data_IF_656446030834
#
_entry.id   IF_656446030834
#
_cell.length_a   1.000
_cell.length_b   1.000
_cell.length_c   1.000
_cell.angle_alpha   90.00
_cell.angle_beta   90.00
_cell.angle_gamma   90.00
#
_symmetry.space_group_name_H-M   'P 1'
#
loop_
_entity.id
_entity.type
_entity.pdbx_description
1 polymer ?
#
# COMPACT_ATOMS: atom_id res chain seq x y z
N UNK A 1 -6.84 -24.61 -74.19
CA UNK A 1 -6.79 -25.85 -73.44
C UNK A 1 -7.37 -26.17 -72.44
N UNK A 2 -8.50 -26.28 -71.54
CA UNK A 2 -9.39 -25.99 -70.86
C UNK A 2 -9.96 -27.30 -70.09
N UNK A 3 -8.61 -27.67 -68.83
CA UNK A 3 -9.66 -28.51 -68.34
C UNK A 3 -10.25 -28.48 -66.98
N UNK A 4 -11.31 -29.09 -67.12
CA UNK A 4 -12.52 -29.36 -66.14
C UNK A 4 -11.81 -29.84 -64.84
N UNK A 5 -12.06 -30.37 -63.76
CA UNK A 5 -12.12 -30.59 -62.44
C UNK A 5 -13.50 -31.43 -62.11
N UNK A 6 -13.58 -32.81 -61.61
CA UNK A 6 -14.67 -32.87 -61.33
C UNK A 6 -14.85 -33.22 -60.05
N UNK A 7 -16.33 -32.56 -59.89
CA UNK A 7 -16.92 -32.77 -58.19
C UNK A 7 -17.44 -34.10 -57.74
N UNK A 8 -16.84 -34.22 -56.65
CA UNK A 8 -17.23 -35.76 -55.94
C UNK A 8 -17.90 -35.07 -54.27
N UNK A 9 -19.44 -35.18 -54.91
CA UNK A 9 -20.03 -35.17 -53.68
C UNK A 9 -20.27 -36.66 -52.90
N UNK A 10 -20.02 -36.87 -51.45
CA UNK A 10 -20.43 -37.52 -50.46
C UNK A 10 -20.61 -36.79 -49.31
N UNK A 11 -21.98 -36.64 -49.15
CA UNK A 11 -22.64 -36.06 -47.96
C UNK A 11 -22.72 -37.45 -46.54
N UNK A 12 -21.82 -37.10 -45.60
CA UNK A 12 -21.80 -37.83 -44.38
C UNK A 12 -22.48 -36.89 -43.25
N UNK A 13 -24.01 -36.77 -43.54
CA UNK A 13 -24.71 -36.55 -42.47
C UNK A 13 -23.85 -36.95 -40.89
N UNK A 14 -22.94 -36.17 -40.16
CA UNK A 14 -23.07 -36.38 -38.62
C UNK A 14 -24.00 -35.78 -37.82
N UNK A 15 -24.71 -36.68 -37.71
CA UNK A 15 -26.02 -36.92 -36.34
C UNK A 15 -25.33 -36.42 -34.94
N UNK A 16 -25.63 -35.12 -34.38
CA UNK A 16 -25.24 -34.46 -33.05
C UNK A 16 -25.85 -35.56 -32.17
N UNK A 17 -25.42 -36.11 -30.99
CA UNK A 17 -25.56 -36.81 -29.87
C UNK A 17 -26.69 -35.62 -29.32
N UNK A 18 -28.02 -36.43 -28.83
CA UNK A 18 -28.86 -35.34 -27.83
C UNK A 18 -28.63 -35.22 -26.72
N UNK A 19 -29.03 -34.16 -26.09
CA UNK A 19 -28.27 -34.07 -24.90
C UNK A 19 -29.65 -34.59 -23.86
N UNK A 20 -29.01 -35.86 -23.35
CA UNK A 20 -30.34 -36.76 -22.31
C UNK A 20 -29.14 -36.31 -20.96
N UNK A 21 -29.47 -35.43 -20.33
CA UNK A 21 -29.29 -35.65 -18.84
C UNK A 21 -29.93 -33.92 -18.37
N UNK A 22 -31.47 -34.00 -17.74
CA UNK A 22 -32.14 -33.28 -16.92
C UNK A 22 -31.21 -32.97 -15.81
N UNK A 23 -30.50 -31.88 -15.74
CA UNK A 23 -29.94 -31.32 -14.30
C UNK A 23 -31.13 -30.97 -13.15
N UNK A 24 -31.01 -31.84 -12.17
CA UNK A 24 -31.67 -31.48 -11.06
C UNK A 24 -31.48 -30.09 -10.46
N UNK A 25 -31.66 -29.34 -9.59
CA UNK A 25 -31.48 -28.23 -9.08
C UNK A 25 -30.50 -28.86 -7.97
N UNK A 26 -29.13 -28.24 -7.72
CA UNK A 26 -28.80 -28.25 -6.30
C UNK A 26 -29.31 -27.76 -5.35
N UNK A 27 -29.57 -28.95 -4.40
CA UNK A 27 -30.10 -28.04 -3.18
C UNK A 27 -29.80 -27.18 -2.43
N UNK A 28 -30.38 -25.68 -2.35
CA UNK A 28 -29.91 -24.68 -1.96
C UNK A 28 -28.92 -25.00 -0.69
N UNK A 29 -28.04 -24.63 -0.50
CA UNK A 29 -27.41 -24.31 1.05
C UNK A 29 -27.91 -23.06 1.98
N UNK A 30 -28.82 -23.78 2.80
CA UNK A 30 -29.52 -22.74 3.96
C UNK A 30 -27.54 -22.20 4.87
N UNK A 31 -27.65 -21.02 4.96
CA UNK A 31 -26.78 -20.78 6.39
C UNK A 31 -27.18 -20.91 7.50
N UNK A 32 -26.47 -21.33 8.52
CA UNK A 32 -26.50 -22.01 9.42
C UNK A 32 -27.20 -20.64 10.70
N UNK A 33 -27.74 -20.98 10.87
CA UNK A 33 -29.15 -20.35 12.31
C UNK A 33 -27.93 -19.42 13.27
N UNK A 34 -27.89 -18.03 13.49
CA UNK A 34 -27.05 -17.97 14.22
C UNK A 34 -27.08 -18.40 15.67
N UNK A 35 -26.00 -18.89 16.50
CA UNK A 35 -26.18 -19.59 18.22
C UNK A 35 -26.45 -18.45 18.85
N UNK A 36 -27.76 -18.17 19.39
CA UNK A 36 -27.41 -17.30 20.86
C UNK A 36 -27.05 -18.17 21.69
N UNK A 37 -25.77 -17.58 22.33
CA UNK A 37 -25.10 -17.60 23.24
C UNK A 37 -25.83 -16.99 24.57
N UNK A 38 -26.67 -18.01 25.05
CA UNK A 38 -27.04 -17.35 26.18
C UNK A 38 -26.32 -17.35 27.55
N UNK A 39 -25.41 -16.24 28.07
CA UNK A 39 -25.47 -16.02 29.20
C UNK A 39 -26.20 -16.19 30.44
N UNK A 40 -26.01 -16.99 30.72
CA UNK A 40 -26.53 -17.26 32.35
C UNK A 40 -25.89 -16.60 33.68
N UNK A 41 -26.43 -15.68 33.94
CA UNK A 41 -26.07 -14.67 35.34
C UNK A 41 -26.81 -15.38 36.03
N UNK A 42 -26.19 -16.30 37.03
CA UNK A 42 -26.74 -16.15 38.36
C UNK A 42 -27.02 -14.97 39.35
N UNK A 43 -28.33 -15.01 39.46
CA UNK A 43 -28.48 -13.95 40.33
C UNK A 43 -29.04 -14.59 41.84
N UNK A 44 -28.28 -14.33 43.19
CA UNK A 44 -28.81 -14.80 44.37
C UNK A 44 -29.42 -13.45 44.85
N UNK A 45 -30.73 -13.79 45.33
CA UNK A 45 -31.69 -13.09 45.66
C UNK A 45 -31.17 -12.72 47.27
N UNK A 46 -31.45 -11.65 48.08
CA UNK A 46 -31.91 -12.03 49.36
C UNK A 46 -33.03 -10.40 49.24
N UNK A 47 -34.19 -10.72 49.90
CA UNK A 47 -35.19 -9.40 50.68
C UNK A 47 -34.49 -8.67 50.99
N UNK A 48 -35.43 -7.09 51.17
CA UNK A 48 -36.48 -6.54 51.97
C UNK A 48 -36.71 -5.28 51.49
N UNK A 49 -37.53 -4.74 51.71
CA UNK A 49 -39.21 -4.09 51.79
C UNK A 49 -38.55 -2.61 51.90
N UNK A 50 -39.38 -1.61 51.58
CA UNK A 50 -40.22 -0.27 52.13
C UNK A 50 -39.03 0.54 51.91
N UNK A 51 -39.42 1.84 50.78
CA UNK A 51 -40.39 3.55 51.08
C UNK A 51 -40.09 4.16 50.36
N UNK A 52 -41.36 4.96 49.51
CA UNK A 52 -40.93 5.76 49.03
C UNK A 52 -40.03 7.50 48.86
N UNK A 53 -39.59 7.88 48.37
CA UNK A 53 -38.89 9.15 48.45
C UNK A 53 -38.52 9.70 47.25
N UNK A 54 -39.53 10.67 46.89
CA UNK A 54 -39.05 11.72 45.43
C UNK A 54 -37.27 12.13 45.90
N UNK A 55 -36.55 11.66 45.00
CA UNK A 55 -35.57 12.56 44.30
C UNK A 55 -35.16 12.62 42.87
N UNK A 56 -35.02 13.75 42.79
CA UNK A 56 -34.66 14.23 40.88
C UNK A 56 -33.52 13.65 40.55
N UNK A 57 -33.47 13.96 39.34
CA UNK A 57 -32.48 12.58 38.11
C UNK A 57 -31.04 13.61 38.75
N UNK A 58 -30.23 12.70 39.11
CA UNK A 58 -28.85 13.71 38.63
C UNK A 58 -28.11 14.14 37.18
N UNK A 59 -27.86 15.16 37.01
CA UNK A 59 -26.89 15.91 35.52
C UNK A 59 -26.14 15.10 35.49
N UNK A 60 -26.39 14.32 34.13
CA UNK A 60 -25.21 13.27 33.26
C UNK A 60 -24.56 14.55 32.39
N UNK A 61 -23.43 14.65 33.21
CA UNK A 61 -21.90 15.13 32.94
C UNK A 61 -21.98 14.49 30.95
N UNK A 62 -22.95 14.98 30.15
CA UNK A 62 -22.12 14.49 28.52
C UNK A 62 -20.50 14.74 28.65
N UNK A 63 -19.90 13.50 28.53
CA UNK A 63 -18.36 13.68 28.27
C UNK A 63 -18.08 14.12 26.46
N UNK A 64 -17.60 15.38 26.28
CA UNK A 64 -17.73 15.97 24.95
C UNK A 64 -16.98 14.91 24.05
N UNK A 65 -17.63 14.04 23.50
CA UNK A 65 -16.88 12.93 22.32
C UNK A 65 -15.97 13.97 21.01
N UNK A 66 -14.72 14.12 21.52
CA UNK A 66 -14.07 14.91 20.56
C UNK A 66 -14.23 14.73 18.77
N UNK A 67 -14.75 15.08 18.02
CA UNK A 67 -14.64 15.12 16.45
C UNK A 67 -13.57 14.60 16.13
N UNK A 68 -13.00 13.61 15.75
CA UNK A 68 -11.49 13.91 15.36
C UNK A 68 -10.96 14.21 13.94
N UNK A 69 -12.14 14.78 13.07
CA UNK A 69 -12.04 16.15 12.00
C UNK A 69 -11.35 16.85 12.60
N UNK A 70 -11.16 17.28 14.09
CA UNK A 70 -11.12 18.63 14.45
C UNK A 70 -9.54 18.72 15.24
N UNK A 71 -9.36 17.32 15.54
CA UNK A 71 -7.66 16.73 16.00
C UNK A 71 -6.86 17.07 14.75
N UNK A 72 -7.26 16.79 13.77
CA UNK A 72 -6.25 16.86 12.23
C UNK A 72 -6.39 18.25 11.59
N UNK A 73 -7.35 18.60 11.86
CA UNK A 73 -7.14 20.09 11.54
C UNK A 73 -6.27 21.17 12.32
N UNK A 74 -6.42 20.94 13.53
CA UNK A 74 -5.37 21.56 14.24
C UNK A 74 -4.14 21.29 14.55
N UNK A 75 -3.35 20.08 14.13
CA UNK A 75 -2.08 19.17 13.91
C UNK A 75 -1.75 20.33 12.71
N UNK A 76 -2.53 20.19 11.52
CA UNK A 76 -2.17 20.80 10.24
C UNK A 76 -1.61 22.67 10.69
N UNK A 77 -2.65 22.88 11.83
CA UNK A 77 -2.81 24.55 11.90
C UNK A 77 -1.32 24.96 12.80
N UNK A 78 -1.27 23.94 13.64
CA UNK A 78 0.43 23.68 14.19
C UNK A 78 1.33 23.44 13.79
N UNK A 79 1.53 23.27 12.49
CA UNK A 79 2.30 22.88 11.53
C UNK A 79 2.99 24.07 10.64
N UNK A 80 1.62 24.79 10.21
CA UNK A 80 2.10 25.57 9.12
C UNK A 80 2.31 26.90 10.05
N UNK A 81 1.84 27.25 11.38
CA UNK A 81 2.28 28.36 12.20
C UNK A 81 3.84 27.94 12.82
N UNK A 82 4.21 26.43 12.72
CA UNK A 82 5.70 26.48 12.57
C UNK A 82 6.51 26.60 11.74
N UNK A 83 6.01 26.72 10.24
CA UNK A 83 7.02 27.29 9.23
C UNK A 83 6.95 28.70 9.24
N UNK A 84 5.85 29.22 9.27
CA UNK A 84 5.94 30.77 9.10
C UNK A 84 6.64 31.04 10.31
N UNK A 85 6.86 30.45 11.26
CA UNK A 85 7.66 30.96 12.66
C UNK A 85 9.15 30.85 11.95
N UNK A 86 9.56 29.96 11.56
CA UNK A 86 11.07 29.37 10.92
C UNK A 86 11.15 30.47 9.80
N UNK A 87 10.76 30.98 8.92
CA UNK A 87 10.49 31.74 7.60
C UNK A 87 10.69 32.88 8.08
N UNK A 88 10.24 33.58 9.18
CA UNK A 88 10.41 34.82 9.94
C UNK A 88 11.49 34.66 10.48
N UNK A 89 12.39 33.98 11.20
CA UNK A 89 13.78 34.16 11.73
C UNK A 89 14.76 34.21 10.43
N UNK A 90 14.71 33.78 9.41
CA UNK A 90 15.61 33.30 8.53
C UNK A 90 15.92 35.23 7.48
N UNK A 91 14.47 35.64 7.52
CA UNK A 91 14.67 37.05 7.20
C UNK A 91 15.41 38.47 7.68
N UNK A 92 15.54 37.67 9.08
CA UNK A 92 16.15 39.29 10.06
C UNK A 92 17.28 39.34 10.38
N UNK A 93 18.54 39.07 9.68
CA UNK A 93 19.80 39.30 9.52
C UNK A 93 20.63 39.71 8.80
N UNK A 94 20.13 41.15 8.17
CA UNK A 94 21.25 41.56 7.70
C UNK A 94 21.83 42.86 7.68
N UNK A 95 22.61 43.65 8.44
CA UNK A 95 22.74 45.06 8.32
C UNK A 95 22.41 45.77 9.98
N UNK A 96 23.64 46.05 10.41
CA UNK A 96 23.54 46.81 11.39
C UNK A 96 25.57 47.21 11.00
N UNK A 97 25.69 48.37 10.34
CA UNK A 97 26.80 49.07 10.25
C UNK A 97 26.85 50.11 11.10
N UNK A 98 28.25 49.98 11.63
CA UNK A 98 29.04 50.99 12.30
C UNK A 98 28.53 52.29 11.79
N UNK A 99 28.39 53.59 12.80
CA UNK A 99 28.39 54.44 13.20
C UNK A 99 28.35 55.13 14.44
N UNK A 100 30.06 55.63 14.49
CA UNK A 100 30.25 56.64 15.33
C UNK A 100 29.07 57.33 16.60
N UNK A 101 29.84 57.29 17.88
CA UNK A 101 29.24 58.29 18.89
C UNK A 101 30.48 59.04 18.92
N UNK A 102 30.20 60.51 18.34
CA UNK A 102 30.59 61.46 18.92
C UNK A 102 29.99 62.44 19.73
N UNK A 103 30.29 62.92 20.61
CA UNK A 103 30.30 64.25 21.34
C UNK A 103 28.97 64.48 21.44
N UNK A 104 28.45 64.98 22.89
CA UNK A 104 28.20 66.10 24.04
C UNK A 104 28.64 65.95 25.08
N UNK A 105 29.46 66.69 25.53
CA UNK A 105 29.95 67.90 26.55
C UNK A 105 29.44 69.26 27.22
N UNK A 106 28.99 69.29 28.02
CA UNK A 106 28.14 70.23 28.53
C UNK A 106 27.47 70.36 30.01
N UNK A 107 28.55 71.20 30.55
CA UNK A 107 28.71 72.05 31.82
C UNK A 107 27.84 71.89 32.54
N UNK A 108 28.39 71.57 34.22
CA UNK A 108 27.54 71.99 34.90
C UNK A 108 28.44 71.98 36.18
N UNK A 109 29.07 73.44 36.75
CA UNK A 109 29.81 73.20 38.26
C UNK A 109 29.02 73.63 38.70
N UNK A 110 28.86 72.94 40.57
CA UNK A 110 28.17 73.79 41.39
C UNK A 110 29.00 73.03 42.62
N UNK A 111 29.59 73.67 43.43
CA UNK A 111 30.45 73.58 45.00
C UNK A 111 29.74 72.44 46.00
N UNK A 112 30.26 71.73 46.25
CA UNK A 112 30.13 71.32 48.03
C UNK A 112 31.32 71.07 48.66
N UNK A 113 31.77 71.26 49.54
CA UNK A 113 33.04 70.83 50.58
C UNK A 113 33.22 69.19 51.22
N UNK A 114 34.24 69.12 51.74
CA UNK A 114 34.58 68.54 52.45
C UNK A 114 33.63 67.07 53.29
N UNK A 115 34.29 65.85 53.04
CA UNK A 115 34.22 64.95 54.22
C UNK A 115 35.51 63.87 53.50
N UNK A 116 36.62 63.87 53.82
CA UNK A 116 37.69 62.88 53.44
C UNK A 116 37.15 61.49 54.43
N UNK A 117 36.82 60.46 54.07
CA UNK A 117 36.65 59.25 54.67
C UNK A 117 37.27 58.41 53.78
N UNK A 118 38.80 57.75 54.27
CA UNK A 118 39.49 56.83 52.83
C UNK A 118 38.76 55.77 52.56
N UNK A 119 38.04 55.92 51.41
CA UNK A 119 37.33 54.44 50.72
C UNK A 119 39.09 53.78 50.28
N UNK A 120 39.15 53.13 50.84
CA UNK A 120 39.93 51.59 50.46
C UNK A 120 39.60 51.38 48.70
N UNK A 121 40.17 51.55 48.10
CA UNK A 121 39.92 51.22 46.46
C UNK A 121 40.24 49.72 46.65
N UNK A 122 39.41 48.89 46.52
CA UNK A 122 39.60 47.70 46.42
C UNK A 122 39.17 47.40 44.68
N UNK A 123 40.49 47.68 44.21
CA UNK A 123 40.46 47.18 42.43
C UNK A 123 39.76 45.61 42.48
N UNK A 124 38.65 45.37 42.34
CA UNK A 124 37.91 44.37 42.30
C UNK A 124 37.86 44.04 40.81
N UNK A 125 39.14 43.44 40.30
CA UNK A 125 39.38 42.95 39.46
C UNK A 125 39.19 41.35 39.17
N UNK A 126 37.48 41.89 38.42
CA UNK A 126 37.01 41.15 38.05
C UNK A 126 37.54 39.98 37.13
N UNK A 127 37.91 38.92 37.40
CA UNK A 127 38.69 37.77 36.47
C UNK A 127 37.87 37.46 34.94
N UNK A 128 38.37 37.58 33.91
CA UNK A 128 37.72 37.69 32.86
C UNK A 128 36.96 36.00 33.02
N UNK A 129 35.94 36.32 32.39
CA UNK A 129 35.11 34.41 32.52
C UNK A 129 35.94 33.41 31.37
N UNK A 130 36.81 33.32 30.51
CA UNK A 130 37.61 32.92 29.78
C UNK A 130 39.12 32.28 30.28
N UNK A 131 39.36 33.22 31.98
CA UNK A 131 40.37 32.55 32.48
C UNK A 131 39.84 31.01 33.37
N UNK A 132 39.71 30.33 32.29
CA UNK A 132 39.21 28.63 33.38
C UNK A 132 40.66 28.38 34.63
N UNK A 133 41.26 29.18 34.61
CA UNK A 133 42.42 28.44 36.23
C UNK A 133 41.26 29.51 37.22
N UNK A 134 40.85 30.16 36.99
CA UNK A 134 39.92 30.77 37.92
C UNK A 134 38.26 30.05 38.50
N UNK A 135 38.21 29.26 37.30
CA UNK A 135 36.93 28.38 37.38
C UNK A 135 36.81 27.60 38.77
N UNK A 136 36.05 27.76 40.07
CA UNK A 136 35.23 27.44 40.69
C UNK A 136 35.15 25.65 40.19
N UNK A 137 34.77 24.24 41.38
CA UNK A 137 34.40 23.05 41.04
C UNK A 137 32.89 23.50 40.20
N UNK A 138 32.24 24.00 40.38
CA UNK A 138 31.07 24.13 39.70
C UNK A 138 30.89 24.41 38.56
N UNK A 139 31.98 25.22 38.13
CA UNK A 139 31.67 25.68 36.85
C UNK A 139 32.58 25.00 35.92
N UNK A 140 33.10 23.94 36.60
CA UNK A 140 33.61 23.03 35.80
C UNK A 140 33.04 21.83 35.53
N UNK A 141 32.12 21.63 36.43
CA UNK A 141 30.91 20.34 36.78
C UNK A 141 29.80 21.11 35.68
N UNK A 142 29.48 22.23 35.19
CA UNK A 142 28.53 22.38 33.96
C UNK A 142 29.22 22.46 32.73
N UNK A 143 30.32 22.74 32.70
CA UNK A 143 31.09 22.86 31.57
C UNK A 143 31.34 21.11 30.79
N UNK A 144 31.76 20.13 31.87
CA UNK A 144 31.59 18.72 31.65
C UNK A 144 31.02 18.03 31.17
N UNK A 145 29.49 18.77 31.99
CA UNK A 145 27.75 18.54 31.78
C UNK A 145 27.17 19.02 30.54
N UNK A 146 28.23 19.92 30.12
CA UNK A 146 27.48 20.71 28.87
C UNK A 146 28.21 19.52 27.49
N UNK A 147 29.63 19.41 27.80
CA UNK A 147 30.28 18.98 27.00
C UNK A 147 29.68 17.14 26.91
N UNK A 148 29.28 16.29 27.70
CA UNK A 148 28.85 15.11 27.71
C UNK A 148 27.44 15.15 27.16
N UNK A 149 26.45 16.29 27.35
CA UNK A 149 25.14 16.84 26.61
C UNK A 149 25.83 16.90 25.01
N UNK A 150 26.34 17.65 24.84
CA UNK A 150 26.75 17.80 23.16
C UNK A 150 27.10 16.37 22.86
N UNK A 151 28.11 16.06 23.29
CA UNK A 151 28.68 14.23 22.73
C UNK A 151 27.09 13.37 22.49
N UNK A 152 26.33 13.28 23.39
CA UNK A 152 25.50 12.47 23.36
C UNK A 152 24.18 12.94 21.87
N UNK A 153 24.12 14.17 22.08
CA UNK A 153 23.31 14.73 20.87
C UNK A 153 24.06 14.45 19.56
N UNK A 154 25.16 14.86 19.79
CA UNK A 154 25.77 14.39 18.39
C UNK A 154 26.52 12.88 17.63
N UNK A 155 26.28 12.01 19.07
CA UNK A 155 26.15 10.76 18.33
C UNK A 155 24.75 10.04 18.17
N UNK A 156 23.81 10.56 19.02
CA UNK A 156 22.12 10.71 18.26
C UNK A 156 22.09 10.59 17.53
N UNK A 157 22.38 11.99 16.62
CA UNK A 157 22.85 12.53 15.54
C UNK A 157 23.40 11.70 14.44
N UNK A 158 24.83 11.42 14.37
CA UNK A 158 25.30 10.32 14.17
C UNK A 158 24.93 9.04 13.75
N UNK A 159 24.18 8.63 14.64
CA UNK A 159 23.56 7.66 14.34
C UNK A 159 22.21 7.32 13.83
N UNK A 160 21.63 8.03 14.07
CA UNK A 160 20.38 8.44 13.11
C UNK A 160 20.66 8.58 11.61
N UNK A 161 21.73 9.48 11.09
CA UNK A 161 22.03 9.74 9.99
C UNK A 161 22.60 8.35 9.46
N UNK A 162 23.52 7.64 10.22
CA UNK A 162 24.03 6.80 9.35
C UNK A 162 22.75 5.44 9.26
N UNK A 163 21.75 5.58 10.42
CA UNK A 163 20.44 4.09 9.86
C UNK A 163 20.10 4.93 8.69
N UNK A 164 19.78 6.16 8.66
CA UNK A 164 18.91 6.78 7.25
C UNK A 164 19.51 6.35 5.97
N UNK A 165 21.17 6.96 5.95
CA UNK A 165 21.85 6.59 4.76
C UNK A 165 22.07 4.71 4.24
N UNK A 166 21.98 4.10 5.39
CA UNK A 166 21.98 2.77 5.09
C UNK A 166 20.95 2.08 4.04
N UNK A 167 22.20 1.79 2.78
CA UNK A 167 21.15 1.37 1.65
C UNK A 167 21.52 -0.25 1.58
N UNK A 168 20.81 -1.67 1.41
CA UNK A 168 21.08 -2.92 1.29
C UNK A 168 22.30 -3.28 0.26
N UNK A 169 22.92 -4.00 -0.20
CA UNK A 169 23.80 -4.63 -1.28
C UNK A 169 23.39 -5.40 -1.78
N UNK A 170 22.54 -4.60 -2.98
CA UNK A 170 22.25 -5.61 -4.23
C UNK A 170 22.91 -6.10 -4.83
N UNK A 171 24.15 -7.26 -4.45
CA UNK A 171 24.83 -7.76 -5.58
C UNK A 171 24.22 -8.38 -6.52
N UNK A 172 24.77 -8.57 -7.57
CA UNK A 172 24.19 -9.58 -8.77
C UNK A 172 24.11 -10.74 -8.15
N UNK A 173 22.83 -11.23 -8.67
CA UNK A 173 22.58 -12.70 -8.57
C UNK A 173 22.47 -13.17 -9.71
N UNK A 174 22.69 -14.66 -9.93
CA UNK A 174 22.61 -15.43 -11.91
C UNK A 174 21.51 -16.16 -10.54
N UNK A 175 20.32 -16.18 -12.03
CA UNK A 175 19.06 -16.76 -11.71
C UNK A 175 18.74 -17.84 -12.82
N UNK A 176 18.23 -18.69 -12.78
CA UNK A 176 17.60 -19.93 -13.16
C UNK A 176 15.72 -19.78 -13.35
N UNK A 177 15.57 -20.41 -14.69
CA UNK A 177 14.24 -20.53 -14.82
C UNK A 177 14.09 -21.64 -13.79
N UNK A 178 12.69 -21.22 -13.15
CA UNK A 178 12.46 -22.93 -12.18
C UNK A 178 10.68 -23.21 -12.53
N UNK A 179 10.05 -22.26 -13.38
CA UNK A 179 8.38 -22.45 -13.81
C UNK A 179 8.09 -21.56 -14.78
N UNK A 180 7.58 -21.82 -15.65
CA UNK A 180 6.06 -21.33 -16.52
C UNK A 180 5.00 -21.51 -16.33
N UNK A 181 3.73 -20.46 -16.48
CA UNK A 181 2.85 -20.40 -16.58
C UNK A 181 2.15 -20.24 -18.27
N UNK A 182 2.31 -20.60 -19.06
CA UNK A 182 1.74 -20.36 -20.18
C UNK A 182 0.40 -21.46 -20.98
N UNK A 183 0.27 -20.54 -21.95
CA UNK A 183 -0.39 -21.75 -23.39
C UNK A 183 -1.64 -22.27 -22.66
N UNK A 184 -2.38 -23.27 -22.74
CA UNK A 184 -3.84 -23.53 -23.19
C UNK A 184 -3.90 -24.01 -21.12
N UNK A 185 -3.00 -24.48 -20.76
CA UNK A 185 -3.37 -24.98 -19.11
C UNK A 185 -2.70 -24.05 -18.19
N UNK A 186 -2.62 -22.36 -18.81
CA UNK A 186 -2.61 -21.82 -17.63
C UNK A 186 -3.18 -21.49 -16.42
N UNK A 187 -4.25 -21.80 -16.42
CA UNK A 187 -5.54 -21.60 -14.79
C UNK A 187 -5.27 -23.60 -14.90
N UNK A 188 -5.34 -24.08 -15.59
CA UNK A 188 -5.88 -25.75 -14.69
C UNK A 188 -4.79 -26.13 -14.30
N UNK A 189 -3.77 -25.98 -15.13
CA UNK A 189 -2.80 -26.84 -14.05
C UNK A 189 -2.46 -25.74 -13.02
N UNK A 190 -2.30 -24.80 -12.84
CA UNK A 190 -1.28 -24.10 -12.05
C UNK A 190 -1.76 -22.80 -10.98
N UNK A 191 -3.13 -23.12 -11.22
CA UNK A 191 -4.21 -22.44 -10.05
C UNK A 191 -5.26 -23.05 -9.54
N UNK A 192 -5.75 -22.55 -8.23
CA UNK A 192 -7.01 -22.70 -7.65
C UNK A 192 -7.89 -22.13 -7.61
N UNK A 193 -9.10 -21.73 -7.66
CA UNK A 193 -10.38 -20.88 -8.08
C UNK A 193 -10.89 -20.83 -6.28
N UNK A 194 -10.54 -19.40 -6.13
CA UNK A 194 -11.35 -19.47 -4.55
C UNK A 194 -13.08 -19.12 -4.99
N UNK A 195 -13.62 -19.27 -3.61
CA UNK A 195 -15.16 -19.82 -3.90
C UNK A 195 -15.76 -18.85 -2.75
N UNK A 196 -14.43 -18.66 -1.50
CA UNK A 196 -15.56 -17.69 -0.25
C UNK A 196 -15.72 -16.17 -0.74
N UNK A 197 -16.39 -15.71 0.62
CA UNK A 197 -16.69 -14.55 0.55
C UNK A 197 -15.42 -13.33 0.42
N UNK A 198 -15.76 -12.57 -0.48
CA UNK A 198 -14.72 -11.56 0.00
C UNK A 198 -14.25 -11.15 1.53
N UNK A 199 -13.06 -11.12 1.13
CA UNK A 199 -12.51 -10.52 2.85
C UNK A 199 -12.82 -9.41 2.74
N UNK A 200 -12.50 -8.50 1.68
CA UNK A 200 -12.49 -6.77 1.29
C UNK A 200 -13.96 -6.16 1.07
N UNK A 201 -15.07 -7.22 1.71
CA UNK A 201 -16.59 -6.73 1.34
C UNK A 201 -16.96 -6.32 0.20
N UNK A 202 -16.38 -6.99 -1.15
CA UNK A 202 -16.66 -6.67 -1.96
C UNK A 202 -17.87 -7.49 -2.37
N UNK A 203 -18.69 -6.18 -2.91
CA UNK A 203 -19.96 -6.60 -3.81
C UNK A 203 -20.09 -7.87 -5.12
N UNK A 204 -18.84 -9.12 -4.86
CA UNK A 204 -18.24 -9.82 -5.97
C UNK A 204 -18.76 -11.51 -5.58
N UNK A 205 -18.94 -12.35 -6.58
CA UNK A 205 -19.26 -13.43 -6.62
C UNK A 205 -18.34 -14.55 -7.17
N UNK A 206 -17.03 -14.69 -6.42
CA UNK A 206 -16.45 -15.38 -6.78
C UNK A 206 -16.35 -16.96 -7.30
N UNK A 207 -16.27 -17.15 -8.79
CA UNK A 207 -16.73 -18.29 -9.01
C UNK A 207 -15.41 -19.42 -8.95
N UNK A 208 -16.51 -20.99 -8.85
CA UNK A 208 -15.27 -22.16 -9.28
C UNK A 208 -14.66 -22.32 -10.85
N UNK A 209 -14.06 -23.05 -10.89
CA UNK A 209 -13.53 -23.41 -12.27
C UNK A 209 -14.34 -23.51 -13.34
N UNK A 210 -15.00 -24.48 -13.10
CA UNK A 210 -16.00 -25.36 -14.35
C UNK A 210 -17.39 -23.70 -14.71
N UNK A 211 -17.80 -22.89 -13.62
CA UNK A 211 -19.07 -22.05 -13.93
C UNK A 211 -17.51 -21.23 -14.22
N UNK A 212 -16.33 -20.65 -14.46
CA UNK A 212 -15.84 -19.29 -15.12
C UNK A 212 -15.75 -20.24 -16.30
N UNK A 213 -15.17 -21.41 -16.60
CA UNK A 213 -14.94 -22.19 -17.84
C UNK A 213 -16.28 -21.65 -18.39
N UNK A 214 -17.42 -22.06 -17.90
CA UNK A 214 -19.01 -22.35 -18.66
C UNK A 214 -19.88 -20.93 -19.12
N UNK A 215 -19.21 -20.06 -17.79
CA UNK A 215 -19.65 -18.67 -18.77
C UNK A 215 -18.79 -17.92 -18.98
N UNK A 216 -17.42 -18.24 -19.46
CA UNK A 216 -16.07 -17.60 -20.28
C UNK A 216 -15.28 -16.60 -19.77
N UNK A 217 -15.35 -16.82 -18.42
CA UNK A 217 -14.97 -16.01 -17.34
C UNK A 217 -13.18 -16.38 -16.95
N UNK A 218 -12.82 -17.19 -17.48
CA UNK A 218 -11.10 -17.97 -17.92
C UNK A 218 -11.23 -18.81 -18.62
N UNK A 219 -10.46 -18.38 -19.90
CA UNK A 219 -10.02 -19.61 -20.86
C UNK A 219 -8.54 -18.65 -21.42
N UNK A 220 -8.00 -19.56 -21.45
CA UNK A 220 -6.50 -19.60 -22.16
C UNK A 220 -6.51 -20.28 -23.86
N UNK A 221 -5.58 -19.55 -24.31
CA UNK A 221 -4.96 -19.97 -25.87
C UNK A 221 -3.43 -20.04 -25.83
N UNK A 222 -2.72 -20.85 -26.65
CA UNK A 222 -1.58 -21.18 -26.21
C UNK A 222 -0.35 -19.65 -26.22
N UNK A 223 -1.12 -18.19 -26.32
CA UNK A 223 -0.55 -17.30 -26.36
C UNK A 223 -0.80 -16.08 -25.21
N UNK A 224 -2.32 -16.41 -24.91
CA UNK A 224 -2.70 -15.82 -24.32
C UNK A 224 -3.69 -16.16 -22.68
N UNK A 225 -3.77 -15.95 -21.98
CA UNK A 225 -4.68 -16.63 -20.48
C UNK A 225 -5.77 -15.25 -20.50
N UNK A 226 -6.97 -15.13 -20.29
CA UNK A 226 -7.71 -14.61 -20.09
C UNK A 226 -8.69 -14.71 -19.08
N UNK A 227 -9.01 -13.90 -17.22
CA UNK A 227 -9.46 -13.80 -16.57
C UNK A 227 -10.06 -12.20 -16.44
N UNK A 228 -11.66 -12.94 -16.46
CA UNK A 228 -12.97 -11.39 -16.25
C UNK A 228 -14.37 -11.43 -15.66
N UNK A 229 -14.70 -10.12 -15.39
CA UNK A 229 -15.90 -10.31 -14.55
C UNK A 229 -17.02 -10.53 -15.93
N UNK A 230 -17.86 -11.45 -15.22
CA UNK A 230 -19.14 -11.45 -16.02
C UNK A 230 -19.84 -10.55 -17.00
N UNK A 231 -20.49 -10.46 -17.63
CA UNK A 231 -21.14 -9.65 -18.68
C UNK A 231 -22.53 -10.32 -19.28
N UNK A 232 -22.69 -11.48 -18.94
CA UNK A 232 -24.17 -12.08 -19.37
C UNK A 232 -25.23 -11.87 -18.56
N UNK A 233 -25.04 -11.52 -17.48
CA UNK A 233 -26.43 -11.43 -16.02
C UNK A 233 -26.39 -9.69 -16.37
N UNK A 234 -27.61 -9.56 -16.87
CA UNK A 234 -27.81 -7.87 -17.26
C UNK A 234 -28.21 -7.35 -15.87
N UNK A 235 -28.63 -8.07 -14.84
CA UNK A 235 -28.68 -7.49 -13.51
C UNK A 235 -28.32 -9.14 -12.26
N UNK A 236 -27.70 -8.38 -11.37
CA UNK A 236 -27.75 -9.57 -10.37
C UNK A 236 -28.63 -10.21 -9.14
N UNK A 237 -30.00 -9.52 -9.48
CA UNK A 237 -31.20 -9.88 -8.77
C UNK A 237 -31.06 -11.35 -9.09
N UNK A 238 -30.73 -11.83 -10.35
CA UNK A 238 -30.40 -13.35 -9.95
C UNK A 238 -29.46 -14.05 -10.53
N UNK A 239 -28.59 -14.51 -10.35
CA UNK A 239 -29.23 -15.88 -9.03
C UNK A 239 -28.95 -15.17 -7.71
N UNK A 240 -28.17 -13.97 -7.18
CA UNK A 240 -28.94 -12.99 -6.18
C UNK A 240 -28.04 -11.93 -6.02
N UNK A 241 -28.62 -11.32 -5.75
CA UNK A 241 -28.04 -9.47 -5.71
C UNK A 241 -27.59 -9.22 -3.93
N UNK A 242 -27.41 -10.10 -2.99
CA UNK A 242 -26.71 -9.80 -1.99
C UNK A 242 -25.23 -10.95 -2.09
N UNK A 243 -25.09 -11.31 -3.22
CA UNK A 243 -23.77 -11.70 -3.16
C UNK A 243 -22.70 -11.42 -4.46
N UNK A 244 -23.41 -10.15 -5.17
CA UNK A 244 -22.38 -9.56 -6.21
C UNK A 244 -22.43 -10.23 -7.57
N UNK A 245 -22.12 -9.61 -8.55
CA UNK A 245 -21.71 -9.61 -9.63
C UNK A 245 -20.76 -11.34 -9.71
N UNK A 246 -20.71 -12.15 -10.65
CA UNK A 246 -19.86 -13.22 -11.14
C UNK A 246 -18.47 -12.60 -11.43
N UNK A 247 -17.18 -12.97 -11.03
CA UNK A 247 -16.17 -13.02 -11.03
C UNK A 247 -15.21 -13.84 -10.54
N UNK A 248 -13.70 -13.76 -10.96
CA UNK A 248 -12.45 -14.79 -10.73
C UNK A 248 -11.77 -14.47 -9.64
N UNK A 249 -10.92 -14.72 -8.80
CA UNK A 249 -9.70 -15.54 -7.97
C UNK A 249 -8.78 -16.62 -7.97
N UNK A 250 -7.64 -16.76 -8.98
CA UNK A 250 -7.24 -17.62 -9.00
C UNK A 250 -5.73 -17.70 -8.01
N UNK A 251 -5.56 -18.50 -6.75
CA UNK A 251 -4.17 -18.78 -6.44
C UNK A 251 -3.43 -19.79 -6.76
N UNK A 252 -1.96 -19.17 -7.20
CA UNK A 252 -0.98 -20.43 -7.74
C UNK A 252 -0.95 -21.54 -6.39
N UNK A 253 -0.88 -22.90 -7.48
CA UNK A 253 -0.84 -23.91 -6.12
C UNK A 253 0.36 -24.14 -5.52
N UNK A 254 1.83 -23.79 -6.08
CA UNK A 254 2.88 -23.09 -5.77
C UNK A 254 3.42 -21.95 -5.10
N UNK A 255 4.21 -22.49 -4.17
CA UNK A 255 4.48 -21.08 -3.47
C UNK A 255 5.97 -20.93 -3.55
N UNK A 256 6.21 -19.79 -3.27
CA UNK A 256 7.51 -19.35 -3.66
C UNK A 256 8.08 -18.16 -2.13
N UNK A 257 9.29 -17.86 -1.61
CA UNK A 257 10.26 -17.65 -1.19
C UNK A 257 11.03 -16.55 -1.44
N UNK A 258 12.30 -16.37 -0.60
CA UNK A 258 12.98 -15.48 -0.96
C UNK A 258 13.90 -15.83 -1.67
N UNK A 259 14.74 -15.24 -2.61
CA UNK A 259 15.87 -15.65 -3.66
C UNK A 259 14.52 -15.55 -5.00
N UNK A 260 13.69 -15.47 -5.21
CA UNK A 260 12.97 -15.77 -6.18
C UNK A 260 12.33 -14.47 -6.98
N UNK A 261 12.55 -14.26 -8.35
CA UNK A 261 12.34 -13.53 -9.95
C UNK A 261 11.31 -13.91 -10.23
N UNK A 262 9.45 -12.66 -10.25
CA UNK A 262 8.96 -13.23 -10.97
C UNK A 262 8.83 -12.21 -12.03
N UNK A 263 8.21 -12.85 -13.16
CA UNK A 263 7.86 -11.94 -14.33
C UNK A 263 6.63 -12.11 -14.63
N UNK A 264 5.53 -11.22 -14.94
CA UNK A 264 4.80 -11.29 -15.47
C UNK A 264 4.07 -10.52 -16.70
N UNK A 265 3.67 -10.90 -17.63
CA UNK A 265 3.19 -10.51 -18.89
C UNK A 265 2.14 -10.10 -18.64
N UNK A 266 1.75 -8.84 -19.09
CA UNK A 266 0.51 -8.28 -18.69
C UNK A 266 0.20 -7.52 -19.80
N UNK A 267 -0.61 -8.05 -20.69
CA UNK A 267 -1.18 -7.75 -22.19
C UNK A 267 -2.55 -6.59 -21.89
N UNK A 268 -3.21 -6.65 -20.87
CA UNK A 268 -4.54 -5.93 -20.57
C UNK A 268 -4.22 -5.11 -18.88
N UNK A 269 -5.09 -4.60 -18.43
CA UNK A 269 -5.56 -4.40 -17.17
C UNK A 269 -6.80 -3.90 -16.94
N UNK A 270 -7.77 -4.71 -16.08
CA UNK A 270 -8.96 -4.56 -16.22
C UNK A 270 -9.31 -3.17 -15.84
N UNK A 271 -10.68 -2.03 -16.73
CA UNK A 271 -11.08 -1.04 -16.51
C UNK A 271 -12.79 -1.12 -16.30
N UNK A 272 -12.69 -0.44 -15.66
CA UNK A 272 -14.29 -0.09 -15.25
C UNK A 272 -14.70 0.68 -13.57
N UNK A 273 -15.68 1.48 -14.04
CA UNK A 273 -16.48 1.61 -12.03
C UNK A 273 -16.31 0.35 -11.97
N UNK A 274 -16.05 0.73 -10.31
CA UNK A 274 -16.18 -0.11 -9.23
C UNK A 274 -15.73 -1.73 -9.29
N UNK A 275 -14.43 -1.79 -9.94
CA UNK A 275 -13.60 -2.55 -10.00
C UNK A 275 -12.48 -2.47 -9.25
N UNK A 276 -11.97 -3.56 -8.47
CA UNK A 276 -10.77 -3.05 -8.24
C UNK A 276 -10.08 -4.53 -8.45
N UNK A 277 -8.99 -4.39 -9.55
CA UNK A 277 -8.03 -5.63 -9.98
C UNK A 277 -6.92 -5.47 -9.01
N UNK A 278 -6.31 -6.91 -8.89
CA UNK A 278 -4.93 -7.06 -8.58
C UNK A 278 -4.24 -8.70 -9.02
N UNK A 279 -3.23 -7.94 -9.13
CA UNK A 279 -1.82 -9.15 -9.41
C UNK A 279 -0.96 -8.96 -8.47
N UNK A 280 -1.19 -9.85 -7.45
CA UNK A 280 -0.12 -9.96 -6.06
C UNK A 280 0.31 -11.31 -5.92
N UNK A 281 0.58 -11.18 -4.45
CA UNK A 281 1.24 -12.18 -4.16
C UNK A 281 1.15 -12.33 -2.48
N UNK A 282 0.90 -13.51 -1.60
CA UNK A 282 0.92 -13.55 -0.50
C UNK A 282 0.36 -15.01 0.34
N UNK A 283 1.03 -15.33 1.24
CA UNK A 283 -0.12 -16.89 1.70
C UNK A 283 -1.03 -16.73 2.02
N UNK A 284 -2.14 -17.75 1.29
CA UNK A 284 -3.52 -17.35 1.64
C UNK A 284 -3.73 -18.05 3.09
N UNK A 285 -2.72 -18.70 3.87
CA UNK A 285 -3.23 -19.45 4.84
C UNK A 285 -2.62 -18.48 6.12
N UNK A 286 -1.54 -17.72 5.98
CA UNK A 286 -1.15 -16.99 7.15
C UNK A 286 -0.88 -15.43 6.90
N UNK A 287 -2.13 -14.80 6.53
CA UNK A 287 -2.20 -13.37 6.27
C UNK A 287 -2.49 -13.20 7.55
N UNK A 288 -2.04 -11.74 8.18
CA UNK A 288 -0.87 -10.46 7.39
C UNK A 288 0.76 -11.28 7.59
N UNK A 289 0.63 -11.92 8.64
CA UNK A 289 1.83 -12.95 8.75
C UNK A 289 2.88 -13.00 7.98
N UNK A 290 2.49 -13.58 7.30
CA UNK A 290 3.37 -14.06 5.90
C UNK A 290 3.66 -12.93 5.02
N UNK A 291 2.61 -12.05 5.05
CA UNK A 291 2.69 -10.34 4.03
C UNK A 291 1.95 -11.11 3.04
N UNK A 292 1.70 -10.09 2.12
CA UNK A 292 1.37 -9.36 0.97
C UNK A 292 2.21 -8.84 -0.26
N UNK A 293 2.32 -8.99 -1.65
CA UNK A 293 2.92 -8.01 -2.00
C UNK A 293 2.37 -7.52 -3.33
N UNK A 294 2.06 -6.32 -3.58
CA UNK A 294 0.86 -6.16 -4.88
C UNK A 294 1.57 -5.80 -5.34
N UNK A 295 1.82 -6.04 -6.95
CA UNK A 295 2.70 -5.63 -8.03
C UNK A 295 2.20 -5.08 -8.84
N UNK A 296 0.34 -5.11 -9.16
CA UNK A 296 -0.27 -4.60 -9.76
C UNK A 296 -1.93 -4.08 -9.76
N UNK A 297 -2.08 -3.15 -9.22
CA UNK A 297 -3.17 -2.78 -8.53
C UNK A 297 -3.98 -1.08 -8.46
N UNK A 298 -5.03 -1.50 -8.88
CA UNK A 298 -6.05 0.21 -9.23
C UNK A 298 -7.12 -0.02 -9.08
N UNK A 299 -7.87 0.66 -8.71
CA UNK A 299 -9.24 1.06 -8.25
C UNK A 299 -10.17 1.90 -9.12
N UNK A 300 -11.53 1.45 -9.97
CA UNK A 300 -12.29 2.24 -10.70
C UNK A 300 -11.43 3.42 -11.87
N UNK A 301 -10.78 2.81 -12.45
CA UNK A 301 -10.14 3.04 -13.48
C UNK A 301 -11.09 3.15 -15.35
N UNK A 302 -11.28 4.16 -14.87
CA UNK A 302 -12.60 4.35 -16.53
C UNK A 302 -11.72 5.21 -17.95
N UNK A 303 -10.43 5.55 -17.63
CA UNK A 303 -9.87 6.05 -18.60
C UNK A 303 -8.37 5.57 -18.28
N UNK A 304 -7.47 6.47 -17.68
CA UNK A 304 -5.88 6.05 -17.27
C UNK A 304 -5.88 6.08 -15.69
N UNK A 305 -4.70 5.61 -15.34
CA UNK A 305 -4.16 5.42 -13.87
C UNK A 305 -3.13 4.81 -13.77
N UNK A 306 -2.43 5.31 -12.20
CA UNK A 306 -1.53 4.66 -12.37
C UNK A 306 -1.14 3.32 -11.47
N UNK A 307 -0.27 2.26 -12.19
CA UNK A 307 -0.30 1.30 -11.36
C UNK A 307 0.15 1.19 -9.42
N UNK A 308 -0.46 0.81 -8.62
CA UNK A 308 0.01 0.35 -7.01
C UNK A 308 0.72 -0.46 -7.03
N UNK A 309 2.03 0.05 -6.59
CA UNK A 309 2.60 -1.05 -5.74
C UNK A 309 2.76 -0.80 -4.31
N UNK A 310 2.44 -2.29 -3.51
CA UNK A 310 2.26 -1.87 -1.81
C UNK A 310 2.61 -3.34 -1.08
N UNK A 311 3.29 -3.25 0.03
CA UNK A 311 3.17 -4.21 1.16
C UNK A 311 2.41 -4.21 2.11
N UNK A 312 1.94 -5.35 2.51
CA UNK A 312 1.34 -5.32 3.46
C UNK A 312 1.30 -6.43 4.41
N UNK A 313 2.10 -6.26 5.83
CA UNK A 313 2.49 -7.10 7.24
C UNK A 313 1.68 -7.12 8.08
N UNK A 314 1.73 -7.75 9.12
CA UNK A 314 2.31 -8.07 10.39
C UNK A 314 3.01 -6.95 11.24
N UNK A 315 2.93 -6.44 12.28
CA UNK A 315 3.83 -5.12 13.03
C UNK A 315 5.55 -6.04 12.46
N UNK A 316 6.29 -4.42 12.54
CA UNK A 316 7.84 -4.63 12.43
C UNK A 316 7.90 -4.44 11.61
N UNK A 317 7.56 -4.27 9.93
CA UNK A 317 7.98 -3.48 8.73
C UNK A 317 7.28 -2.29 8.70
N UNK A 318 8.88 -1.21 8.31
CA UNK A 318 7.80 0.08 7.73
C UNK A 318 9.07 0.55 7.04
N UNK A 319 8.64 1.66 6.46
CA UNK A 319 9.66 2.10 5.15
C UNK A 319 9.80 3.41 5.78
N UNK A 320 9.41 3.94 6.65
CA UNK A 320 9.52 5.55 7.60
C UNK A 320 11.10 5.58 7.97
N UNK A 321 11.90 6.74 7.09
CA UNK A 321 13.20 7.30 7.38
C UNK A 321 13.86 6.19 6.83
N UNK A 322 13.53 5.14 5.47
CA UNK A 322 14.13 4.08 4.69
C UNK A 322 14.94 4.62 3.70
N UNK A 323 16.01 4.95 3.28
CA UNK A 323 16.60 5.43 2.37
C UNK A 323 16.09 4.43 1.40
N UNK A 324 15.32 4.80 -0.13
CA UNK A 324 14.80 4.18 -0.73
C UNK A 324 15.50 4.55 -2.48
N UNK A 325 15.62 3.98 -3.33
CA UNK A 325 16.28 3.42 -4.82
C UNK A 325 15.00 3.81 -5.79
N UNK A 326 14.38 4.60 -6.10
CA UNK A 326 13.04 4.18 -6.64
C UNK A 326 12.66 5.22 -7.83
N UNK A 327 12.11 5.23 -8.87
CA UNK A 327 11.15 6.22 -9.56
C UNK A 327 10.05 6.61 -9.19
N UNK A 328 9.20 5.36 -8.49
CA UNK A 328 7.66 5.52 -8.44
C UNK A 328 7.55 7.17 -7.09
N UNK A 329 6.63 7.34 -6.85
CA UNK A 329 5.97 8.29 -5.60
C UNK A 329 5.61 7.68 -4.81
N UNK A 330 6.45 7.53 -3.63
CA UNK A 330 5.54 6.73 -1.89
C UNK A 330 4.50 7.68 -1.89
N UNK A 331 3.55 6.79 -1.54
CA UNK A 331 2.58 7.07 -1.29
C UNK A 331 2.06 7.03 0.33
N UNK A 332 2.40 5.63 1.14
CA UNK A 332 2.95 5.46 2.46
C UNK A 332 3.89 4.78 3.09
N UNK A 333 4.24 5.13 3.98
CA UNK A 333 5.24 4.45 4.53
C UNK A 333 5.10 3.22 5.54
N UNK A 334 4.10 2.74 6.30
CA UNK A 334 3.88 1.65 6.98
C UNK A 334 3.07 0.70 6.40
N UNK A 335 3.75 -0.45 6.59
CA UNK A 335 3.49 -1.85 6.13
C UNK A 335 1.97 -2.31 6.55
N UNK A 336 2.22 -1.98 8.07
CA UNK A 336 1.12 -2.61 9.07
C UNK A 336 0.10 -2.60 8.84
N UNK A 337 -0.21 -3.74 8.63
CA UNK A 337 -2.05 -3.99 8.51
C UNK A 337 -3.41 -3.26 8.93
N UNK A 338 -2.75 -3.28 10.28
CA UNK A 338 -3.50 -2.61 11.77
C UNK A 338 -3.80 -1.06 11.61
N UNK A 339 -2.86 -0.52 10.31
CA UNK A 339 -2.79 0.92 10.28
C UNK A 339 -3.38 1.37 9.07
N UNK A 340 -3.54 2.64 8.79
CA UNK A 340 -3.87 3.62 7.61
C UNK A 340 -5.13 3.11 6.82
N UNK A 341 -6.24 2.14 7.85
CA UNK A 341 -7.28 1.39 7.23
C UNK A 341 -6.87 0.58 6.47
N UNK A 342 -5.85 -0.33 6.70
CA UNK A 342 -4.95 -1.07 5.93
C UNK A 342 -4.52 -1.22 4.40
N UNK A 343 -3.87 0.35 4.39
CA UNK A 343 -3.64 0.91 3.16
C UNK A 343 -2.02 0.74 3.10
N UNK A 344 -1.23 -0.05 3.55
CA UNK A 344 0.68 -0.87 3.71
C UNK A 344 1.02 0.35 2.95
N UNK A 345 2.28 0.15 2.98
CA UNK A 345 3.70 1.04 2.28
C UNK A 345 3.72 0.95 0.68
N UNK A 346 2.81 2.14 0.40
CA UNK A 346 2.00 2.20 -1.26
C UNK A 346 3.11 2.91 -1.69
N UNK A 347 3.75 2.49 -3.22
CA UNK A 347 4.18 2.89 -4.51
C UNK A 347 3.19 3.21 -5.22
N UNK A 348 3.04 4.98 -5.80
CA UNK A 348 2.21 4.84 -6.83
C UNK A 348 3.66 4.66 -8.42
N UNK A 349 3.45 4.20 -9.39
CA UNK A 349 4.26 4.51 -10.56
C UNK A 349 4.03 5.66 -11.05
N UNK A 350 4.63 6.28 -11.77
CA UNK A 350 5.01 7.70 -11.61
C UNK A 350 4.65 8.12 -13.70
N UNK A 351 3.81 7.25 -14.11
CA UNK A 351 3.43 7.27 -15.69
C UNK A 351 2.25 6.91 -15.79
N UNK A 352 1.31 7.45 -16.22
CA UNK A 352 -0.28 7.20 -16.94
C UNK A 352 -0.50 5.83 -17.90
N UNK A 353 1.23 5.89 -18.32
CA UNK A 353 0.95 4.17 -19.25
C UNK A 353 1.51 3.06 -18.49
N UNK A 354 0.96 3.09 -16.78
CA UNK A 354 1.60 2.38 -15.94
C UNK A 354 0.44 1.29 -15.60
N UNK A 355 -1.22 1.70 -15.99
CA UNK A 355 -2.19 1.28 -15.81
C UNK A 355 -3.20 2.03 -16.95
N UNK A 356 -4.49 1.03 -17.21
CA UNK A 356 -5.91 1.55 -17.78
C UNK A 356 -5.37 1.72 -19.33
N UNK A 357 -5.95 2.68 -20.17
CA UNK A 357 -6.73 2.68 -21.20
C UNK A 357 -4.95 2.70 -22.17
N UNK A 358 -4.39 3.60 -21.80
CA UNK A 358 -2.55 4.25 -22.40
C UNK A 358 -1.81 2.86 -22.31
N UNK A 359 -1.86 2.12 -21.03
CA UNK A 359 -1.41 0.37 -20.67
C UNK A 359 -1.85 -0.56 -21.72
N UNK A 360 -3.13 -0.36 -21.71
CA UNK A 360 -3.29 -1.31 -22.72
C UNK A 360 -3.55 -1.29 -24.14
N UNK A 361 -3.53 0.14 -24.98
CA UNK A 361 -3.16 0.48 -26.07
C UNK A 361 -1.82 0.19 -26.43
N UNK A 362 -1.24 0.49 -25.72
CA UNK A 362 0.36 0.39 -25.76
C UNK A 362 0.61 -1.41 -26.00
N UNK A 363 -0.58 -2.23 -25.80
CA UNK A 363 -0.04 -3.89 -25.95
C UNK A 363 0.20 -4.23 -24.23
N UNK A 364 0.25 -3.45 -22.80
CA UNK A 364 0.60 -4.30 -22.10
C UNK A 364 2.28 -3.61 -21.81
N UNK A 365 2.46 -4.25 -20.80
CA UNK A 365 3.95 -4.25 -20.54
C UNK A 365 4.52 -5.58 -19.68
N UNK A 366 5.33 -5.67 -19.22
CA UNK A 366 5.86 -6.65 -18.15
C UNK A 366 6.45 -6.19 -16.88
N UNK A 367 5.69 -6.81 -15.68
CA UNK A 367 6.54 -6.39 -14.38
C UNK A 367 7.20 -7.36 -14.03
N UNK A 368 8.10 -7.18 -13.08
CA UNK A 368 9.34 -8.24 -12.47
C UNK A 368 8.81 -7.53 -10.84
N UNK A 369 9.40 -8.54 -10.26
CA UNK A 369 9.54 -8.79 -8.81
C UNK A 369 10.58 -9.58 -8.58
N UNK A 370 11.59 -9.01 -7.56
CA UNK A 370 12.49 -9.46 -7.09
C UNK A 370 12.17 -9.59 -5.51
N UNK A 371 12.16 -10.69 -5.16
CA UNK A 371 11.69 -11.30 -3.48
C UNK A 371 13.35 -11.67 -3.40
N UNK A 372 13.78 -10.87 -2.20
CA UNK A 372 15.14 -11.01 -1.27
C UNK A 372 15.45 -10.73 0.18
N UNK A 373 16.66 -11.46 0.67
CA UNK A 373 16.51 -11.14 2.07
C UNK A 373 17.00 -9.46 1.80
N UNK A 374 17.72 -8.58 0.98
CA UNK A 374 18.03 -7.60 1.16
C UNK A 374 17.13 -6.47 0.92
N UNK A 375 15.75 -6.85 0.34
CA UNK A 375 14.82 -6.26 -0.01
C UNK A 375 14.00 -6.53 -1.11
N UNK A 376 12.55 -5.64 -1.05
CA UNK A 376 11.85 -6.39 -2.74
C UNK A 376 11.86 -5.11 -3.21
N UNK A 377 12.35 -5.76 -4.45
CA UNK A 377 12.52 -4.35 -5.45
C UNK A 377 11.30 -4.78 -6.79
N UNK A 378 10.53 -3.68 -7.57
CA UNK A 378 9.74 -3.81 -8.58
C UNK A 378 10.14 -2.71 -9.64
N UNK A 379 9.49 -3.42 -11.05
CA UNK A 379 9.97 -2.87 -12.38
C UNK A 379 8.63 -2.86 -13.29
N UNK A 380 8.43 -1.89 -13.76
CA UNK A 380 7.44 -2.10 -14.75
C UNK A 380 8.12 -2.05 -16.42
N UNK A 381 8.33 -2.48 -17.58
CA UNK A 381 8.49 -2.20 -18.81
C UNK A 381 7.56 -1.87 -19.47
N UNK A 382 7.53 -0.91 -20.41
CA UNK A 382 6.81 -1.32 -21.55
C UNK A 382 6.86 -2.20 -22.98
N UNK A 383 6.31 -2.46 -23.51
CA UNK A 383 6.58 -3.25 -24.67
C UNK A 383 7.77 -3.08 -25.24
N UNK A 384 7.81 -1.78 -25.70
CA UNK A 384 9.23 -1.26 -26.42
C UNK A 384 10.38 -1.03 -25.89
N UNK A 385 10.49 -1.11 -24.55
CA UNK A 385 11.70 -1.39 -23.70
C UNK A 385 11.68 -2.51 -23.02
N UNK A 386 11.56 -3.12 -23.32
CA UNK A 386 11.98 -4.76 -22.30
C UNK A 386 13.27 -4.80 -22.63
N UNK A 387 13.93 -4.86 -21.21
CA UNK A 387 15.65 -4.90 -21.04
C UNK A 387 15.87 -6.32 -21.64
N UNK A 388 16.84 -6.54 -22.23
CA UNK A 388 17.12 -7.45 -23.40
C UNK A 388 17.80 -8.95 -22.24
N UNK A 389 17.95 -9.46 -22.64
CA UNK A 389 17.69 -11.27 -21.64
C UNK A 389 16.55 -11.40 -21.01
N UNK A 390 15.69 -10.32 -20.87
CA UNK A 390 14.68 -10.40 -19.82
C UNK A 390 13.94 -12.14 -19.67
N UNK A 391 13.83 -13.10 -20.36
CA UNK A 391 13.30 -13.78 -20.29
C UNK A 391 14.09 -15.43 -19.91
N UNK A 392 15.72 -14.59 -20.37
CA UNK A 392 16.77 -15.79 -20.78
C UNK A 392 17.68 -16.07 -19.98
N UNK A 393 17.96 -15.21 -19.29
CA UNK A 393 18.97 -14.67 -18.29
C UNK A 393 19.27 -13.28 -17.63
N UNK A 394 17.77 -13.30 -17.04
CA UNK A 394 17.60 -11.95 -16.64
C UNK A 394 18.17 -11.52 -15.26
N UNK A 395 18.80 -9.71 -15.40
CA UNK A 395 19.70 -9.19 -14.26
C UNK A 395 18.90 -8.49 -13.86
N UNK A 396 18.16 -7.87 -12.90
CA UNK A 396 17.88 -7.08 -11.97
C UNK A 396 18.63 -5.50 -12.04
N UNK A 397 19.83 -5.64 -11.61
CA UNK A 397 20.86 -5.00 -11.61
C UNK A 397 21.22 -3.74 -13.02
N UNK A 398 21.06 -4.74 -14.03
CA UNK A 398 21.52 -3.96 -15.33
C UNK A 398 19.54 -2.93 -15.57
N UNK A 399 18.43 -3.28 -15.11
CA UNK A 399 17.42 -2.53 -15.82
C UNK A 399 17.17 -1.92 -14.54
N UNK A 400 18.40 -0.60 -14.63
CA UNK A 400 18.21 0.87 -13.68
C UNK A 400 17.41 0.87 -12.83
N UNK A 401 16.96 2.20 -12.37
CA UNK A 401 16.30 2.09 -11.04
C UNK A 401 14.65 1.41 -11.30
N UNK A 402 14.43 1.29 -10.12
CA UNK A 402 13.45 -0.06 -9.81
C UNK A 402 12.14 1.41 -9.90
N UNK A 403 11.05 0.53 -10.25
CA UNK A 403 9.34 1.34 -9.98
C UNK A 403 9.21 1.76 -8.57
N UNK A 404 9.44 0.80 -7.92
CA UNK A 404 9.58 0.50 -6.45
C UNK A 404 10.48 -0.18 -5.64
N UNK A 405 10.92 -0.21 -4.43
CA UNK A 405 12.27 -0.48 -3.52
C UNK A 405 11.72 -0.21 -2.18
N UNK A 406 11.52 -1.62 -1.80
CA UNK A 406 11.32 -1.64 -0.41
C UNK A 406 12.81 -2.33 0.32
N UNK A 407 13.55 -1.37 0.85
CA UNK A 407 14.89 -2.01 1.56
C UNK A 407 14.71 -3.01 2.84
N UNK A 408 15.04 -3.79 3.06
CA UNK A 408 15.22 -4.49 4.59
C UNK A 408 15.90 -3.80 6.18
N UNK A 409 15.80 -2.63 5.50
CA UNK A 409 16.63 -1.35 6.90
C UNK A 409 15.63 -1.14 7.71
N UNK A 410 14.52 -1.40 7.62
CA UNK A 410 13.49 -0.93 9.04
C UNK A 410 12.08 -2.24 8.80
N UNK A 411 12.34 -3.38 7.76
CA UNK A 411 11.94 -4.30 7.71
C UNK A 411 12.74 -5.87 7.27
N UNK A 412 12.47 -6.89 7.96
CA UNK A 412 13.10 -8.10 7.79
C UNK A 412 11.94 -8.64 7.25
N UNK A 413 12.66 -8.87 5.66
CA UNK A 413 12.23 -9.38 4.45
C UNK A 413 11.89 -11.04 4.96
N UNK A 414 12.82 -11.52 4.97
CA UNK A 414 12.77 -13.41 5.20
C UNK A 414 11.38 -13.43 6.53
N UNK A 415 11.25 -12.92 7.19
CA UNK A 415 10.41 -12.79 8.24
C UNK A 415 9.10 -12.85 7.97
N UNK A 416 8.58 -11.59 6.96
CA UNK A 416 7.45 -10.81 6.60
C UNK A 416 6.62 -11.42 5.54
N UNK A 417 7.64 -12.28 4.52
CA UNK A 417 7.02 -12.37 3.14
C UNK A 417 7.91 -14.09 2.67
N UNK A 418 6.88 -15.04 3.12
CA UNK A 418 7.15 -16.39 3.34
C UNK A 418 5.80 -16.63 2.50
N UNK A 419 6.16 -17.88 1.78
CA UNK A 419 5.60 -18.98 1.45
C UNK A 419 4.23 -18.31 0.32
N UNK A 420 4.29 -17.21 -0.87
CA UNK A 420 4.30 -16.41 -1.29
C UNK A 420 3.28 -17.39 -2.16
N UNK A 421 2.06 -17.48 -2.50
CA UNK A 421 1.31 -17.72 -4.14
C UNK A 421 1.04 -16.71 -4.42
N UNK A 422 0.97 -17.05 -5.97
CA UNK A 422 0.80 -15.53 -6.98
C UNK A 422 -1.21 -15.75 -7.13
N UNK A 423 -1.46 -14.32 -7.02
CA UNK A 423 -3.30 -14.54 -7.06
C UNK A 423 -3.44 -13.61 -8.19
N UNK A 424 -4.57 -13.25 -8.51
CA UNK A 424 -4.85 -12.70 -9.66
C UNK A 424 -6.24 -12.48 -9.18
N UNK A 425 -6.82 -11.29 -9.30
CA UNK A 425 -8.60 -11.21 -9.01
C UNK A 425 -9.16 -9.81 -9.77
N UNK A 426 -10.28 -10.00 -10.10
CA UNK A 426 -10.80 -9.06 -10.34
C UNK A 426 -12.32 -8.93 -8.77
N UNK A 427 -11.77 -7.81 -7.72
CA UNK A 427 -13.27 -7.80 -6.80
C UNK A 427 -13.94 -6.64 -7.36
N UNK A 428 -14.94 -6.23 -6.88
CA UNK A 428 -15.69 -5.61 -7.32
C UNK A 428 -16.49 -5.05 -6.14
N UNK A 429 -16.15 -3.43 -6.06
CA UNK A 429 -16.79 -2.18 -4.62
C UNK A 429 -15.45 -2.75 -3.41
N UNK A 430 -16.23 -3.39 -2.98
CA UNK A 430 -15.31 -3.48 -1.50
C UNK A 430 -14.69 -2.22 -0.56
N UNK A 431 -13.77 -2.54 -0.19
CA UNK A 431 -13.51 -1.50 1.28
C UNK A 431 -13.15 -0.44 0.21
N UNK A 432 -12.17 -0.49 -1.01
CA UNK A 432 -11.69 0.40 -1.38
C UNK A 432 -12.48 0.97 -2.02
N UNK A 433 -12.33 0.37 -3.57
CA UNK A 433 -13.34 0.65 -4.95
C UNK A 433 -15.02 1.13 -4.85
N UNK A 434 -15.60 0.56 -3.25
CA UNK A 434 -16.78 0.64 -3.16
C UNK A 434 -16.78 2.14 -2.29
N UNK A 435 -15.76 2.73 -1.64
CA UNK A 435 -15.68 3.90 -0.68
C UNK A 435 -16.52 5.06 -1.12
N UNK A 436 -16.91 5.87 -0.42
CA UNK A 436 -17.41 7.20 -0.92
C UNK A 436 -16.24 8.36 -1.51
N UNK A 437 -14.98 7.78 -1.00
CA UNK A 437 -13.69 8.78 -1.39
C UNK A 437 -13.30 8.66 -3.11
N UNK A 438 -13.20 7.51 -3.35
CA UNK A 438 -12.53 6.57 -4.52
C UNK A 438 -13.74 5.81 -5.12
N UNK A 439 -14.90 5.90 -5.14
CA UNK A 439 -15.95 5.13 -6.61
C UNK A 439 -16.74 6.85 -6.47
N UNK A 440 -16.85 7.74 -5.74
CA UNK A 440 -17.33 8.98 -5.96
C UNK A 440 -17.15 9.79 -6.72
N UNK A 441 -16.08 10.01 -6.87
CA UNK A 441 -15.06 10.71 -7.80
C UNK A 441 -15.39 11.04 -9.25
N UNK A 442 -15.58 9.60 -9.89
CA UNK A 442 -15.62 9.28 -11.25
C UNK A 442 -16.72 8.43 -11.77
N UNK A 443 -17.11 8.10 -10.71
CA UNK A 443 -18.43 6.34 -11.10
C UNK A 443 -19.91 7.23 -10.98
N UNK A 444 -20.89 6.41 -11.88
CA UNK A 444 -22.36 7.02 -11.45
C UNK A 444 -23.04 6.07 -10.48
N UNK A 445 -23.33 6.96 -9.95
CA UNK A 445 -24.58 6.13 -8.50
C UNK A 445 -24.01 5.50 -7.34
N UNK A 446 -24.33 4.30 -6.72
CA UNK A 446 -23.42 3.90 -5.67
C UNK A 446 -22.53 2.84 -6.78
N UNK A 447 -21.89 2.63 -6.09
CA UNK A 447 -21.03 1.05 -6.56
C UNK A 447 -21.96 -0.15 -6.60
N UNK A 448 -22.80 -0.56 -5.45
CA UNK A 448 -23.54 -1.78 -5.65
C UNK A 448 -24.67 -1.74 -6.88
N UNK A 449 -25.26 -0.58 -6.87
CA UNK A 449 -26.32 -0.50 -7.74
C UNK A 449 -25.67 -0.68 -9.01
N UNK A 450 -24.06 0.23 -9.22
CA UNK A 450 -23.96 -0.10 -10.67
C UNK A 450 -23.34 -1.31 -11.35
N UNK A 451 -22.61 -1.95 -9.90
CA UNK A 451 -22.07 -2.93 -10.22
C UNK A 451 -23.24 -4.17 -10.74
N UNK A 452 -24.63 -4.13 -9.86
CA UNK A 452 -25.68 -4.63 -9.85
C UNK A 452 -26.27 -4.99 -11.61
N UNK A 453 -26.14 -3.47 -11.76
CA UNK A 453 -27.52 -3.60 -12.89
C UNK A 453 -26.71 -2.73 -13.88
N UNK A 454 -25.38 -3.11 -14.65
CA UNK A 454 -24.36 -2.55 -15.35
C UNK A 454 -23.67 -3.49 -16.10
N UNK A 455 -23.97 -4.51 -16.33
CA UNK A 455 -23.16 -5.75 -17.00
C UNK A 455 -22.49 -5.04 -17.80
N UNK A 456 -22.76 -4.42 -18.96
CA UNK A 456 -22.01 -4.05 -20.25
C UNK A 456 -20.78 -2.88 -20.03
N UNK A 457 -20.73 -2.46 -19.03
CA UNK A 457 -19.75 -1.35 -18.47
C UNK A 457 -18.59 -2.15 -17.55
N UNK A 458 -18.56 -4.07 -17.75
CA UNK A 458 -17.80 -4.47 -17.36
C UNK A 458 -16.88 -5.43 -18.78
N UNK A 459 -17.26 -4.98 -19.83
CA UNK A 459 -16.60 -5.58 -21.12
C UNK A 459 -15.28 -5.69 -21.28
N UNK A 460 -14.90 -4.04 -20.68
CA UNK A 460 -13.22 -4.11 -20.27
C UNK A 460 -12.76 -4.40 -18.87
N UNK A 461 -13.39 -4.79 -18.27
CA UNK A 461 -13.00 -5.59 -16.98
C UNK A 461 -12.52 -6.91 -16.87
N UNK A 462 -11.38 -7.08 -17.63
CA UNK A 462 -10.56 -8.16 -18.02
C UNK A 462 -9.06 -8.23 -17.46
N UNK A 463 -8.48 -9.43 -16.75
CA UNK A 463 -6.93 -9.02 -17.22
C UNK A 463 -6.69 -10.35 -18.74
N UNK A 464 -5.62 -9.88 -19.43
CA UNK A 464 -4.58 -10.42 -20.70
C UNK A 464 -3.32 -10.85 -20.27
N UNK A 465 -3.27 -11.81 -19.51
CA UNK A 465 -1.45 -11.94 -19.38
C UNK A 465 -0.75 -12.81 -20.35
N UNK A 466 -0.05 -12.74 -20.91
CA UNK A 466 1.30 -14.00 -21.71
C UNK A 466 1.49 -14.52 -20.73
N UNK A 467 2.88 -15.11 -20.41
CA UNK A 467 3.90 -15.99 -19.74
C UNK A 467 3.71 -15.37 -18.71
N UNK A 468 3.75 -16.03 -17.51
CA UNK A 468 4.25 -15.85 -16.10
C UNK A 468 5.33 -16.82 -16.43
N UNK A 469 6.86 -15.99 -15.51
CA UNK A 469 8.16 -16.95 -15.20
C UNK A 469 8.36 -16.64 -14.02
N UNK A 470 8.89 -18.06 -13.23
CA UNK A 470 9.47 -17.39 -11.85
C UNK A 470 10.76 -18.25 -12.17
N UNK A 471 11.52 -17.21 -11.51
CA UNK A 471 13.52 -17.59 -11.79
C UNK A 471 13.68 -17.80 -10.06
N UNK A 472 14.83 -18.90 -9.76
CA UNK A 472 15.18 -18.93 -8.89
C UNK A 472 16.68 -18.90 -8.52
N UNK A 473 17.44 -18.30 -7.71
CA UNK A 473 18.75 -17.92 -7.56
C UNK A 473 19.60 -19.70 -7.98
N UNK A 474 20.74 -19.89 -8.69
CA UNK A 474 21.45 -20.98 -8.97
C UNK A 474 22.04 -21.17 -7.32
#
# INVERSE_FOLDING_TARGET
MVQTIPTSTSGTTVRLPKPTQSFQPLEYWKPPKPVRHHVRSKSSGIFSTKKEGRLRPPSTTITEIQDPEKHDLDIQRQELEAEEFFESKSKGNTDMSFATIGEMAGRRKIFAKDQVRGYKHVDSYRQPWWDVKSWGKKAWMILVGSVVVVLIIVIAVAVTVSRYNRYPNYSTQSYSLSETFAGESFFSQNFDYYTGYDPTNGHVHYVPAEQASSLNLTYASPSSAVLRVDTSVSNTSVPNASTGRFSVRVTSKKQYGLNSLFLFDVKHSPIGCGTWPALWLTDPHNWPENGEIDVMEAVNVVDKSFNQMTLHTSAGCTMKHVKRQQTGKVIANTCVNTTNANGGCGVEAGKDTTFGNTFNSNGGGVLALELREAGIRMWQFTRDKLPAGLWTSPDPNSWGTATADFPNTECNIGNHFRNQSIVANIDLCGDWAGSKKDYGKNCPGTCVDHVSNNNMAFTNAYWEFGNFSVFSVK
#
